data_IF_886167257949
#
_entry.id   IF_886167257949
#
_cell.length_a   1.000
_cell.length_b   1.000
_cell.length_c   1.000
_cell.angle_alpha   90.00
_cell.angle_beta   90.00
_cell.angle_gamma   90.00
#
_symmetry.space_group_name_H-M   'P 1'
#
loop_
_entity.id
_entity.type
_entity.pdbx_description
1 polymer ?
#
# COMPACT_ATOMS: atom_id res chain seq x y z
N UNK A 1 7.78 -4.27 13.98
CA UNK A 1 8.10 -5.19 12.98
C UNK A 1 8.90 -6.38 12.68
N UNK A 2 9.64 -6.47 13.46
CA UNK A 2 10.60 -7.56 13.25
C UNK A 2 9.53 -9.04 13.81
N UNK A 3 8.62 -8.82 14.94
CA UNK A 3 7.42 -10.22 14.99
C UNK A 3 6.63 -10.05 13.91
N UNK A 4 6.33 -9.14 12.84
CA UNK A 4 5.42 -9.04 12.13
C UNK A 4 5.86 -9.56 10.86
N UNK A 5 7.14 -9.10 10.52
CA UNK A 5 7.96 -9.97 9.64
C UNK A 5 7.77 -11.31 9.96
N UNK A 6 8.04 -12.13 11.27
CA UNK A 6 7.97 -13.37 11.53
C UNK A 6 6.70 -13.94 10.75
N UNK A 7 5.36 -13.38 11.05
CA UNK A 7 3.73 -13.56 10.44
C UNK A 7 3.83 -13.33 9.10
N UNK A 8 4.21 -13.41 8.30
CA UNK A 8 5.05 -13.44 6.74
C UNK A 8 3.98 -11.72 6.27
N UNK A 9 3.51 -11.30 7.21
CA UNK A 9 2.53 -10.12 6.88
C UNK A 9 3.68 -8.72 6.38
N UNK A 10 4.26 -8.30 5.25
CA UNK A 10 4.84 -7.49 4.95
C UNK A 10 4.02 -5.93 4.49
N UNK A 11 3.28 -6.50 4.01
CA UNK A 11 2.47 -4.80 3.78
C UNK A 11 2.23 -4.29 5.11
N UNK A 12 2.21 -5.03 6.45
CA UNK A 12 1.23 -4.61 7.95
C UNK A 12 3.09 -3.92 8.31
N UNK A 13 4.12 -5.18 8.01
CA UNK A 13 5.40 -4.07 8.49
C UNK A 13 5.66 -3.21 7.49
N UNK A 14 5.69 -3.12 6.66
CA UNK A 14 5.64 -1.93 5.76
C UNK A 14 5.20 -0.73 6.33
N UNK A 15 3.55 -0.71 6.33
CA UNK A 15 2.98 0.24 7.27
C UNK A 15 3.44 0.66 8.88
N UNK A 16 3.82 -0.29 9.41
CA UNK A 16 4.56 -0.23 10.79
C UNK A 16 5.52 0.88 10.92
N UNK A 17 6.43 0.18 9.82
CA UNK A 17 8.06 1.38 10.03
C UNK A 17 7.58 2.51 9.06
N UNK A 18 6.88 2.70 8.31
CA UNK A 18 6.65 4.08 7.83
C UNK A 18 5.76 4.90 8.40
N UNK A 19 4.79 4.38 9.50
CA UNK A 19 4.45 5.39 10.58
C UNK A 19 5.42 5.53 11.46
N UNK A 20 6.35 4.91 11.80
CA UNK A 20 7.41 4.72 12.76
C UNK A 20 8.52 6.14 11.97
N UNK A 21 8.90 5.97 10.98
CA UNK A 21 9.33 7.10 10.11
C UNK A 21 8.68 8.20 10.01
N UNK A 22 7.46 8.72 9.83
CA UNK A 22 6.84 9.94 9.74
C UNK A 22 6.68 10.46 11.19
N UNK A 23 6.75 9.51 12.39
CA UNK A 23 6.31 10.63 13.38
C UNK A 23 8.22 10.80 13.60
N UNK A 24 9.10 10.17 13.53
CA UNK A 24 10.55 10.60 13.84
C UNK A 24 10.65 11.77 13.01
N UNK A 25 10.09 11.60 11.55
CA UNK A 25 10.62 13.65 10.70
C UNK A 25 9.75 14.42 11.52
N UNK A 26 8.59 14.01 11.48
CA UNK A 26 7.45 15.36 12.57
C UNK A 26 8.52 15.30 14.08
N UNK A 27 9.09 14.68 14.53
CA UNK A 27 10.00 15.22 15.66
C UNK A 27 11.30 15.89 15.32
N UNK A 28 11.39 16.33 14.39
CA UNK A 28 12.64 17.06 13.64
C UNK A 28 13.86 16.76 13.32
N UNK A 29 13.89 14.91 13.27
CA UNK A 29 14.76 14.03 13.22
C UNK A 29 15.77 14.48 12.09
N UNK A 30 17.23 14.78 11.85
CA UNK A 30 18.14 15.09 11.03
C UNK A 30 18.07 14.23 9.61
N UNK A 31 17.94 15.38 8.59
CA UNK A 31 17.28 14.74 6.94
C UNK A 31 18.23 13.94 6.49
N UNK A 32 19.64 13.84 6.77
CA UNK A 32 20.38 12.90 6.41
C UNK A 32 20.45 11.33 7.22
N UNK A 33 19.23 11.37 7.97
CA UNK A 33 19.23 9.89 8.37
C UNK A 33 18.16 9.27 7.37
N UNK A 34 17.46 10.09 6.90
CA UNK A 34 16.00 9.94 6.06
C UNK A 34 17.04 9.85 4.36
N UNK A 35 17.45 10.82 4.47
CA UNK A 35 18.29 10.52 2.75
C UNK A 35 19.59 8.92 2.84
N UNK A 36 20.03 8.65 4.00
CA UNK A 36 20.77 7.68 4.06
C UNK A 36 19.51 6.50 4.31
N UNK A 37 18.73 6.31 4.70
CA UNK A 37 17.56 5.39 3.91
C UNK A 37 17.24 4.87 3.42
N UNK A 38 16.47 6.06 2.71
CA UNK A 38 16.05 6.19 1.63
C UNK A 38 17.03 5.60 0.51
N UNK A 39 18.68 5.89 0.42
CA UNK A 39 19.90 5.21 -0.51
C UNK A 39 19.57 4.06 -0.45
N UNK A 40 19.88 3.24 1.00
CA UNK A 40 19.92 1.57 1.33
C UNK A 40 18.69 1.35 0.89
N UNK A 41 17.47 1.60 0.83
CA UNK A 41 15.85 1.64 0.17
C UNK A 41 16.12 0.98 -0.90
N UNK A 42 16.23 2.35 -2.13
CA UNK A 42 16.25 2.23 -3.30
C UNK A 42 17.23 1.10 -3.82
N UNK A 43 18.65 1.26 -2.94
CA UNK A 43 19.52 -0.09 -3.32
C UNK A 43 19.31 -1.25 -2.98
N UNK A 44 18.49 -1.71 -2.24
CA UNK A 44 17.94 -2.74 -1.92
C UNK A 44 17.15 -3.62 -2.52
N UNK A 45 16.29 -2.22 -3.27
CA UNK A 45 15.01 -2.40 -4.01
C UNK A 45 15.80 -2.97 -5.29
N UNK A 46 16.58 -2.15 -6.14
CA UNK A 46 17.50 -2.66 -6.92
C UNK A 46 18.12 -4.05 -7.05
N UNK A 47 19.08 -4.32 -6.14
CA UNK A 47 19.84 -5.55 -5.64
C UNK A 47 18.56 -6.52 -6.00
N UNK A 48 17.68 -6.35 -5.61
CA UNK A 48 16.19 -7.44 -5.78
C UNK A 48 15.89 -7.64 -7.12
N UNK A 49 15.96 -6.67 -7.67
CA UNK A 49 15.22 -6.26 -8.80
C UNK A 49 16.42 -7.06 -9.69
N UNK A 50 17.62 -6.71 -9.48
CA UNK A 50 18.29 -7.01 -11.19
C UNK A 50 19.51 -8.29 -10.29
N UNK A 51 19.88 -7.96 -9.32
CA UNK A 51 20.89 -9.60 -8.73
C UNK A 51 20.23 -10.52 -9.33
N UNK A 52 21.44 -11.92 -9.39
CA UNK A 52 20.60 -13.36 -9.54
C UNK A 52 20.48 -13.83 -8.39
N UNK A 53 19.05 -14.67 -8.73
CA UNK A 53 18.02 -15.40 -7.48
C UNK A 53 19.22 -16.08 -6.64
N UNK A 54 20.51 -16.47 -7.15
CA UNK A 54 21.52 -17.26 -6.38
C UNK A 54 21.62 -16.54 -5.16
N UNK A 55 22.07 -15.55 -5.42
CA UNK A 55 22.71 -14.21 -4.37
C UNK A 55 21.69 -14.29 -3.20
N UNK A 56 20.32 -14.88 -3.44
CA UNK A 56 19.27 -14.63 -2.28
C UNK A 56 19.10 -16.02 -1.45
N UNK A 57 20.07 -16.96 -1.84
CA UNK A 57 20.02 -18.09 -1.59
C UNK A 57 20.20 -18.74 0.37
N UNK A 58 20.05 -17.24 1.14
CA UNK A 58 20.23 -17.30 2.33
C UNK A 58 18.50 -16.75 2.65
N UNK A 59 18.05 -16.56 1.61
CA UNK A 59 16.58 -16.22 1.85
C UNK A 59 15.36 -17.36 1.88
N UNK A 60 14.53 -17.15 2.99
CA UNK A 60 13.75 -18.40 2.83
C UNK A 60 12.48 -18.80 1.82
N UNK A 61 12.23 -19.86 0.43
CA UNK A 61 11.84 -20.26 -0.28
C UNK A 61 10.60 -19.05 -0.91
N UNK A 62 9.47 -19.16 0.64
CA UNK A 62 8.69 -18.02 0.00
C UNK A 62 8.90 -16.68 -0.12
N UNK A 63 10.35 -16.17 0.51
CA UNK A 63 10.59 -14.74 -0.08
C UNK A 63 11.40 -14.50 -1.17
N UNK A 64 11.95 -15.87 -1.77
CA UNK A 64 12.09 -15.92 -3.07
C UNK A 64 11.11 -15.81 -4.14
N UNK A 65 10.36 -16.29 -3.75
CA UNK A 65 9.34 -16.71 -4.58
C UNK A 65 8.46 -15.36 -4.66
N UNK A 66 8.39 -14.92 -3.86
CA UNK A 66 8.11 -13.05 -4.17
C UNK A 66 8.94 -12.20 -4.78
N UNK A 67 10.57 -12.63 -4.44
CA UNK A 67 10.68 -11.26 -5.35
C UNK A 67 10.78 -11.87 -6.89
N UNK A 68 10.28 -12.98 -7.08
CA UNK A 68 10.00 -13.88 -8.36
C UNK A 68 8.92 -13.46 -9.10
N UNK A 69 7.88 -13.71 -8.20
CA UNK A 69 6.72 -13.26 -8.45
C UNK A 69 6.82 -11.35 -8.84
N UNK A 70 7.32 -10.50 -8.27
CA UNK A 70 7.53 -8.96 -8.43
C UNK A 70 8.54 -8.84 -9.82
N UNK A 71 9.11 -9.77 -10.09
CA UNK A 71 10.19 -9.67 -11.09
C UNK A 71 9.15 -10.23 -12.76
N UNK A 72 8.44 -11.18 -12.03
CA UNK A 72 7.53 -11.18 -13.34
C UNK A 72 6.64 -12.39 -13.16
N UNK A 73 5.08 -11.64 -12.82
CA UNK A 73 3.87 -11.78 -12.58
C UNK A 73 3.39 -12.80 -13.24
N UNK A 74 3.46 -12.64 -14.54
CA UNK A 74 2.82 -13.36 -16.14
C UNK A 74 3.26 -15.31 -15.05
N UNK A 75 4.18 -15.06 -14.77
CA UNK A 75 4.41 -16.50 -14.10
C UNK A 75 4.04 -17.48 -12.93
N UNK A 76 3.01 -16.80 -12.24
CA UNK A 76 2.33 -17.18 -11.30
C UNK A 76 0.74 -16.73 -11.48
N UNK A 77 -0.18 -18.17 -12.44
CA UNK A 77 -1.23 -17.52 -13.03
C UNK A 77 -2.15 -17.68 -11.83
N UNK A 78 -2.44 -18.67 -10.51
CA UNK A 78 -3.02 -18.71 -9.80
C UNK A 78 -2.27 -18.09 -8.60
N UNK A 79 -1.41 -17.07 -8.00
CA UNK A 79 -1.22 -16.54 -7.58
C UNK A 79 -1.42 -15.42 -6.82
N UNK A 80 -0.50 -14.72 -6.67
CA UNK A 80 -0.74 -12.79 -6.38
C UNK A 80 -0.91 -12.19 -7.57
N UNK A 81 -0.28 -12.67 -8.68
CA UNK A 81 -0.39 -12.25 -10.42
C UNK A 81 -1.66 -12.23 -10.58
N UNK A 82 -2.51 -13.40 -10.60
CA UNK A 82 -3.85 -13.57 -10.65
C UNK A 82 -4.82 -12.20 -10.00
N UNK A 83 -4.63 -12.12 -8.59
CA UNK A 83 -5.55 -10.80 -7.82
C UNK A 83 -5.27 -9.66 -8.59
N UNK A 84 -4.20 -9.43 -8.99
CA UNK A 84 -3.49 -8.33 -9.68
C UNK A 84 -3.95 -7.67 -10.73
N UNK A 85 -4.59 -9.09 -12.11
CA UNK A 85 -4.82 -9.31 -12.99
C UNK A 85 -6.47 -9.23 -13.10
N UNK A 86 -7.09 -9.70 -11.77
CA UNK A 86 -8.20 -9.84 -11.57
C UNK A 86 -8.79 -8.21 -11.10
N UNK A 87 -7.81 -7.44 -10.59
CA UNK A 87 -8.15 -6.28 -10.03
C UNK A 87 -7.89 -4.92 -11.04
N UNK A 88 -7.40 -5.27 -11.70
CA UNK A 88 -7.63 -4.30 -13.19
C UNK A 88 -8.40 -4.55 -14.07
N UNK A 89 -9.18 -5.93 -14.36
CA UNK A 89 -10.30 -6.05 -14.98
C UNK A 89 -11.25 -5.54 -14.15
N UNK A 90 -11.63 -5.19 -12.87
CA UNK A 90 -12.40 -5.10 -12.05
C UNK A 90 -12.63 -3.42 -12.22
N UNK A 91 -11.61 -2.99 -11.70
CA UNK A 91 -11.26 -1.49 -12.36
C UNK A 91 -11.54 -0.96 -13.50
N UNK A 92 -11.17 -1.37 -15.00
CA UNK A 92 -11.23 -1.81 -15.81
C UNK A 92 -12.50 -1.60 -16.56
N UNK A 93 -13.50 -2.54 -15.98
CA UNK A 93 -15.02 -2.53 -15.84
C UNK A 93 -15.84 -1.80 -15.29
N UNK A 94 -15.17 -0.92 -14.19
CA UNK A 94 -16.43 0.31 -13.73
C UNK A 94 -17.05 0.99 -14.33
N UNK A 95 -15.69 1.84 -15.96
CA UNK A 95 -15.67 2.56 -16.12
C UNK A 95 -15.97 3.99 -15.37
N UNK A 96 -16.94 4.99 -15.82
CA UNK A 96 -17.25 6.34 -15.01
C UNK A 96 -18.37 6.62 -14.04
N UNK A 97 -18.93 5.90 -14.44
CA UNK A 97 -20.39 5.64 -13.35
C UNK A 97 -20.47 4.50 -12.50
N UNK A 98 -19.45 3.39 -12.87
CA UNK A 98 -19.96 1.88 -12.10
C UNK A 98 -20.87 0.88 -12.67
N UNK A 99 -20.92 -0.30 -12.34
CA UNK A 99 -21.66 -1.05 -12.55
C UNK A 99 -22.98 -1.04 -11.51
N UNK A 100 -23.04 -0.21 -10.80
CA UNK A 100 -23.83 0.13 -9.36
C UNK A 100 -23.28 -1.25 -8.36
N UNK A 101 -24.33 -0.43 -6.77
CA UNK A 101 -24.24 -1.00 -5.58
C UNK A 101 -24.12 -2.79 -5.69
N UNK A 102 -22.98 -3.09 -4.89
CA UNK A 102 -22.85 -4.58 -5.24
C UNK A 102 -23.68 -5.81 -6.62
N UNK A 103 -23.69 -4.77 -7.75
CA UNK A 103 -23.65 -5.51 -9.17
C UNK A 103 -21.82 -5.85 -9.37
N UNK A 104 -21.07 -5.90 -9.00
CA UNK A 104 -19.61 -5.64 -9.57
C UNK A 104 -19.21 -7.48 -9.72
N UNK A 105 -19.16 -7.80 -11.01
CA UNK A 105 -19.26 -9.47 -11.27
C UNK A 105 -17.84 -9.87 -10.64
N UNK A 106 -16.50 -9.00 -10.15
CA UNK A 106 -15.76 -10.12 -9.76
C UNK A 106 -15.61 -9.99 -8.20
N UNK A 107 -16.15 -9.22 -7.72
CA UNK A 107 -16.50 -8.91 -6.30
C UNK A 107 -17.56 -10.32 -6.23
N UNK A 108 -18.92 -10.27 -7.29
CA UNK A 108 -19.76 -11.57 -6.51
C UNK A 108 -19.35 -12.82 -6.95
N UNK A 109 -18.85 -13.12 -7.91
CA UNK A 109 -18.04 -14.63 -8.40
C UNK A 109 -16.96 -14.91 -7.61
N UNK A 110 -16.30 -14.29 -6.50
CA UNK A 110 -15.30 -14.92 -5.47
C UNK A 110 -13.92 -14.92 -6.42
N UNK A 111 -13.77 -14.13 -7.86
CA UNK A 111 -12.68 -13.86 -8.43
C UNK A 111 -11.67 -13.60 -7.96
N UNK A 112 -11.53 -13.21 -6.49
CA UNK A 112 -10.88 -12.17 -5.90
C UNK A 112 -10.89 -12.71 -4.61
N UNK A 113 -9.92 -13.59 -4.20
CA UNK A 113 -10.40 -14.46 -2.18
C UNK A 113 -10.09 -12.91 -1.34
N UNK A 114 -9.41 -12.10 -1.59
CA UNK A 114 -9.02 -11.30 -0.89
C UNK A 114 -9.31 -9.94 -0.97
N UNK A 115 -10.87 -9.95 -1.84
CA UNK A 115 -11.65 -8.50 -1.88
C UNK A 115 -12.51 -7.41 -1.12
N UNK A 116 -12.38 -8.39 0.24
CA UNK A 116 -12.42 -7.52 1.30
C UNK A 116 -11.51 -6.89 2.21
N UNK A 117 -10.32 -7.12 2.09
CA UNK A 117 -9.10 -6.71 2.69
C UNK A 117 -8.03 -6.15 1.43
N UNK A 118 -7.57 -6.36 1.03
CA UNK A 118 -6.64 -5.82 0.41
C UNK A 118 -7.21 -5.41 -0.96
N UNK A 119 -7.64 -5.89 -1.58
CA UNK A 119 -9.09 -5.45 -2.94
C UNK A 119 -9.64 -4.34 -2.35
N UNK A 120 -10.30 -4.21 -1.12
CA UNK A 120 -11.45 -3.47 -1.45
C UNK A 120 -11.68 -1.82 -2.46
N UNK A 121 -10.45 -1.48 -3.02
CA UNK A 121 -10.48 -0.59 -3.64
C UNK A 121 -11.08 -0.94 -5.00
N UNK A 122 -10.33 -2.00 -5.32
CA UNK A 122 -10.64 -2.33 -6.87
C UNK A 122 -12.53 -2.90 -6.72
N UNK A 123 -13.06 -3.54 -5.97
CA UNK A 123 -14.39 -3.63 -5.71
C UNK A 123 -15.48 -1.91 -5.65
N UNK A 124 -14.62 -0.86 -4.97
CA UNK A 124 -15.34 0.27 -4.82
C UNK A 124 -14.83 1.06 -6.22
N UNK A 125 -14.12 0.62 -7.29
CA UNK A 125 -14.18 0.95 -8.23
C UNK A 125 -14.68 0.78 -9.36
N UNK A 126 -14.93 -0.87 -9.59
CA UNK A 126 -15.77 -2.02 -10.26
C UNK A 126 -17.34 -1.13 -10.06
N UNK A 127 -17.59 -1.16 -8.71
CA UNK A 127 -19.14 -0.76 -8.26
C UNK A 127 -19.49 0.78 -8.34
N UNK A 128 -18.86 1.98 -8.71
CA UNK A 128 -18.99 2.89 -8.08
C UNK A 128 -18.31 3.81 -9.26
N UNK A 129 -17.60 3.37 -9.83
CA UNK A 129 -16.55 3.91 -11.60
C UNK A 129 -15.87 4.91 -10.86
N UNK A 130 -14.90 5.63 -11.89
CA UNK A 130 -14.04 6.51 -12.04
C UNK A 130 -14.71 7.80 -10.87
N UNK A 131 -15.74 7.89 -10.58
CA UNK A 131 -16.45 8.94 -10.03
C UNK A 131 -16.46 8.48 -8.40
N UNK A 132 -16.96 7.56 -7.96
CA UNK A 132 -16.90 6.82 -6.57
C UNK A 132 -15.24 6.92 -6.10
N UNK A 133 -14.30 6.87 -6.69
CA UNK A 133 -13.11 6.86 -6.90
C UNK A 133 -12.60 8.30 -6.11
N UNK A 134 -13.00 8.87 -7.05
CA UNK A 134 -12.73 10.66 -7.31
C UNK A 134 -12.78 10.95 -5.75
N UNK A 135 -14.27 10.28 -5.46
CA UNK A 135 -14.89 11.36 -4.29
C UNK A 135 -14.63 10.43 -2.92
N UNK A 136 -14.56 9.34 -2.96
CA UNK A 136 -13.59 8.27 -1.98
C UNK A 136 -12.46 9.07 -1.65
N UNK A 137 -11.16 9.58 -2.67
CA UNK A 137 -10.21 10.18 -2.48
C UNK A 137 -10.01 11.09 -2.29
N UNK A 138 -11.13 12.19 -2.45
CA UNK A 138 -11.38 13.10 -1.75
C UNK A 138 -11.67 13.14 -0.53
N UNK A 139 -11.98 12.58 -0.38
CA UNK A 139 -12.22 12.40 1.54
C UNK A 139 -11.51 12.23 1.93
N UNK A 140 -10.88 11.34 1.55
CA UNK A 140 -9.40 10.52 2.28
C UNK A 140 -8.46 11.90 2.65
N UNK A 141 -8.06 12.32 1.23
CA UNK A 141 -7.48 13.00 1.24
C UNK A 141 -8.04 15.03 1.96
N UNK A 142 -9.10 15.35 1.51
CA UNK A 142 -10.07 16.03 2.98
C UNK A 142 -9.43 15.69 4.33
N UNK A 143 -9.29 14.69 4.82
CA UNK A 143 -9.03 14.04 6.71
C UNK A 143 -7.22 14.09 6.80
N UNK A 144 -6.76 13.40 5.37
CA UNK A 144 -5.76 14.01 5.99
C UNK A 144 -4.65 15.73 6.08
N UNK A 145 -5.41 15.89 5.10
CA UNK A 145 -5.10 17.74 5.34
C UNK A 145 -5.62 18.34 6.59
N UNK A 146 -6.50 17.53 7.08
CA UNK A 146 -7.39 18.37 8.54
C UNK A 146 -6.46 17.43 9.65
N UNK A 147 -6.20 16.49 9.32
CA UNK A 147 -5.01 16.28 10.42
C UNK A 147 -3.72 16.81 10.14
N UNK A 148 -3.21 17.47 9.45
CA UNK A 148 -1.78 18.02 9.43
C UNK A 148 -2.49 19.55 9.82
N UNK A 149 -3.43 19.60 9.32
CA UNK A 149 -3.81 21.38 9.77
C UNK A 149 -4.38 21.61 11.14
N UNK A 150 -4.70 20.55 11.87
CA UNK A 150 -4.51 20.74 13.14
C UNK A 150 -3.10 20.42 14.09
N UNK A 151 -2.23 19.42 13.25
CA UNK A 151 -0.86 19.50 14.06
C UNK A 151 -0.38 20.55 14.09
N UNK A 152 -0.76 21.67 12.78
CA UNK A 152 0.15 23.08 12.29
C UNK A 152 -0.15 23.71 13.63
N UNK A 153 -1.69 23.72 13.96
CA UNK A 153 -1.68 25.03 15.28
C UNK A 153 -1.95 24.28 16.46
N UNK A 154 -1.58 23.08 16.74
CA UNK A 154 -1.80 22.66 18.26
C UNK A 154 0.04 22.87 18.53
N UNK A 155 -0.48 23.76 20.04
CA UNK A 155 1.18 24.13 20.88
C UNK A 155 2.13 22.76 21.53
N UNK A 156 1.07 22.04 21.83
CA UNK A 156 1.64 21.02 22.46
C UNK A 156 2.45 20.27 21.81
N UNK A 157 3.67 19.80 22.01
CA UNK A 157 4.52 19.09 20.86
C UNK A 157 4.25 17.44 21.17
N UNK A 158 3.30 16.46 22.03
CA UNK A 158 3.18 15.58 21.65
C UNK A 158 1.54 15.44 20.92
N UNK A 159 0.57 16.05 21.55
CA UNK A 159 -0.63 16.56 20.22
C UNK A 159 -0.30 16.77 18.67
N UNK A 160 0.45 17.69 18.64
CA UNK A 160 0.99 17.97 17.31
C UNK A 160 1.69 16.90 16.57
N UNK A 161 2.74 16.11 17.19
CA UNK A 161 3.26 14.45 16.50
C UNK A 161 2.60 13.92 16.42
N UNK A 162 1.27 13.63 17.47
CA UNK A 162 0.17 12.28 17.16
C UNK A 162 -0.57 12.39 16.07
N UNK A 163 -0.78 14.12 15.95
CA UNK A 163 -2.11 14.08 14.88
C UNK A 163 -1.48 14.17 13.31
N UNK A 164 -0.14 14.58 13.43
CA UNK A 164 0.58 14.78 12.29
C UNK A 164 0.82 13.09 11.59
N UNK A 165 1.06 12.63 12.80
CA UNK A 165 1.61 11.07 12.73
C UNK A 165 0.32 9.90 12.17
N UNK A 166 -0.74 10.54 12.67
CA UNK A 166 -2.35 9.94 12.64
C UNK A 166 -2.29 10.49 11.03
N UNK A 167 -2.45 11.30 10.65
CA UNK A 167 -2.40 12.10 9.07
C UNK A 167 -1.79 11.38 7.92
N UNK A 168 -0.43 10.74 8.28
CA UNK A 168 0.81 11.02 7.42
C UNK A 168 0.36 9.00 7.48
N UNK A 169 -0.03 8.28 8.27
CA UNK A 169 -0.53 6.89 8.54
C UNK A 169 -1.67 6.59 7.55
N UNK A 170 -2.32 7.25 7.36
CA UNK A 170 -3.62 7.26 6.81
C UNK A 170 -3.11 7.36 5.08
N UNK A 171 -2.44 8.76 4.77
CA UNK A 171 -1.68 8.71 3.39
C UNK A 171 -0.83 7.71 3.38
N UNK A 172 -0.26 7.09 4.16
CA UNK A 172 0.73 5.59 3.90
C UNK A 172 -0.52 4.34 3.37
N UNK A 173 -0.92 4.44 3.93
CA UNK A 173 -1.90 3.12 4.09
C UNK A 173 -2.97 3.29 2.85
N UNK A 174 -3.60 4.23 2.41
CA UNK A 174 -3.87 4.71 1.05
C UNK A 174 -3.13 4.94 -0.06
N UNK A 175 -2.22 4.88 0.16
CA UNK A 175 -0.55 4.82 -1.02
C UNK A 175 -0.20 3.54 -1.14
N UNK A 176 -0.25 2.76 -0.45
CA UNK A 176 -0.05 1.67 -0.55
C UNK A 176 -1.16 0.59 -0.88
N UNK A 177 -2.14 0.70 -0.67
CA UNK A 177 -3.34 -0.02 -1.11
C UNK A 177 -3.62 0.43 -2.98
N UNK A 178 -3.22 1.87 -2.75
CA UNK A 178 -3.45 2.26 -4.47
C UNK A 178 -1.92 1.25 -5.48
N UNK A 179 -0.80 1.21 -4.80
CA UNK A 179 0.10 0.98 -5.69
C UNK A 179 -0.02 -1.08 -5.77
N UNK A 180 -0.85 -1.33 -4.91
CA UNK A 180 -1.11 -2.78 -4.88
C UNK A 180 -1.70 -3.43 -5.90
N UNK A 181 -2.47 -2.10 -6.20
CA UNK A 181 -3.62 -2.45 -7.45
C UNK A 181 -3.17 -1.84 -8.69
N UNK A 182 -2.54 -1.10 -9.42
CA UNK A 182 -1.90 -0.75 -10.18
C UNK A 182 -0.62 -1.24 -10.82
#
# INVERSE_FOLDING_TARGET
>A
VGLILLQRDLGTAMLVLASGVFVLFLAGVSWWWFGTAGVLAIGGFAVAMFAPISWFSFLRPYQQDRILTFRDPENDPMGAGWNILQSKIAIGGGGLTGKGWGQGTQSHLDYLPEHTTDFAFSVLSEDFGWIGVVVVLSLYLFVVARCLWIASDLLDGYSRLLAGSLGLSLFGCLLVNACMIS
#
